data_IF_454164669362
#
_entry.id   IF_454164669362
#
_cell.length_a   1.000
_cell.length_b   1.000
_cell.length_c   1.000
_cell.angle_alpha   90.00
_cell.angle_beta   90.00
_cell.angle_gamma   90.00
#
_symmetry.space_group_name_H-M   'P 1'
#
loop_
_entity.id
_entity.type
_entity.pdbx_description
1 polymer ?
#
# COMPACT_ATOMS: atom_id res chain seq x y z
N UNK A 1 25.51 15.50 -3.24
CA UNK A 1 24.79 15.99 -3.67
C UNK A 1 25.23 17.13 -4.11
N UNK A 2 25.50 18.23 -3.14
CA UNK A 2 25.60 19.44 -3.56
C UNK A 2 26.25 20.00 -4.77
N UNK A 3 27.27 19.15 -4.95
CA UNK A 3 28.34 19.58 -6.00
C UNK A 3 27.75 18.39 -7.16
N UNK A 4 27.02 17.73 -7.42
CA UNK A 4 26.33 16.90 -8.63
C UNK A 4 25.02 18.22 -8.84
N UNK A 5 24.61 18.87 -8.08
CA UNK A 5 23.58 19.90 -8.60
C UNK A 5 24.08 20.97 -9.33
N UNK A 6 25.30 21.20 -8.71
CA UNK A 6 25.76 22.52 -8.97
C UNK A 6 26.60 22.52 -10.38
N UNK A 7 27.09 20.85 -10.51
CA UNK A 7 27.97 21.03 -12.07
C UNK A 7 26.77 20.24 -12.96
N UNK A 8 25.95 19.51 -13.02
CA UNK A 8 24.92 19.47 -13.73
C UNK A 8 24.32 20.16 -14.85
N UNK A 9 24.09 19.74 -16.32
CA UNK A 9 23.80 20.63 -17.22
C UNK A 9 22.14 20.84 -16.98
N UNK A 10 21.53 21.80 -16.77
CA UNK A 10 20.46 21.96 -16.75
C UNK A 10 19.61 20.98 -17.98
N UNK A 11 19.52 21.54 -19.15
CA UNK A 11 19.27 20.54 -20.42
C UNK A 11 19.63 18.62 -20.33
N UNK A 12 20.19 18.29 -19.62
CA UNK A 12 20.31 16.91 -19.44
C UNK A 12 19.34 16.73 -17.99
N UNK A 13 19.27 17.33 -17.30
CA UNK A 13 18.77 17.64 -15.73
C UNK A 13 16.77 17.41 -16.73
N UNK A 14 16.66 18.49 -17.67
CA UNK A 14 15.01 18.28 -17.91
C UNK A 14 14.85 16.80 -19.29
N UNK A 15 15.77 16.63 -19.93
CA UNK A 15 16.01 15.83 -20.53
C UNK A 15 15.14 14.57 -19.49
N UNK A 16 16.50 14.38 -18.96
CA UNK A 16 16.19 12.79 -17.48
C UNK A 16 14.91 12.97 -17.15
N UNK A 17 14.62 14.39 -16.39
CA UNK A 17 13.29 14.19 -15.96
C UNK A 17 11.78 13.95 -17.09
N UNK A 18 12.37 14.33 -18.45
CA UNK A 18 11.37 14.07 -19.25
C UNK A 18 10.51 12.33 -19.53
N UNK A 19 12.39 11.69 -20.00
CA UNK A 19 12.40 10.08 -19.67
C UNK A 19 11.72 9.48 -18.69
N UNK A 20 12.07 10.04 -17.29
CA UNK A 20 11.23 9.31 -15.98
C UNK A 20 9.56 9.56 -16.14
N UNK A 21 9.43 10.19 -16.79
CA UNK A 21 7.68 11.03 -16.82
C UNK A 21 7.24 10.49 -17.72
N UNK A 22 7.78 9.79 -19.10
CA UNK A 22 6.85 9.17 -19.82
C UNK A 22 6.86 7.46 -19.75
N UNK A 23 8.27 7.56 -18.94
CA UNK A 23 8.34 5.88 -18.31
C UNK A 23 7.39 5.34 -17.13
N UNK A 24 7.00 6.71 -16.79
CA UNK A 24 6.42 6.54 -15.33
C UNK A 24 4.63 6.47 -15.46
N UNK A 25 4.81 6.96 -17.14
CA UNK A 25 3.24 7.34 -17.39
C UNK A 25 2.82 6.01 -18.32
N UNK A 26 4.06 5.31 -18.82
CA UNK A 26 3.76 4.64 -20.43
C UNK A 26 2.96 3.58 -20.27
N UNK A 27 2.49 2.38 -19.19
CA UNK A 27 1.17 1.88 -19.33
C UNK A 27 -0.51 2.84 -19.62
N UNK A 28 0.03 3.90 -19.18
CA UNK A 28 -1.28 4.84 -19.52
C UNK A 28 -1.24 5.85 -20.55
N UNK A 29 -0.16 5.62 -21.47
CA UNK A 29 -0.01 6.28 -22.78
C UNK A 29 -1.04 5.40 -23.72
N UNK A 30 -0.09 5.93 -24.83
CA UNK A 30 -0.56 5.18 -26.38
C UNK A 30 0.08 3.53 -26.30
N UNK A 31 -0.31 2.85 -27.47
CA UNK A 31 -0.31 1.48 -27.55
C UNK A 31 1.08 1.17 -27.47
N UNK A 32 2.08 1.97 -28.41
CA UNK A 32 3.39 2.07 -28.54
C UNK A 32 4.30 2.31 -27.70
N UNK A 33 3.54 2.95 -26.75
CA UNK A 33 4.31 3.56 -25.76
C UNK A 33 4.76 2.37 -24.79
N UNK A 34 3.28 1.85 -24.14
CA UNK A 34 2.54 0.78 -23.01
C UNK A 34 3.30 -0.70 -24.28
N UNK A 35 3.49 -0.79 -25.47
CA UNK A 35 4.23 -2.11 -25.74
C UNK A 35 5.55 -1.77 -25.48
N UNK A 36 6.52 -0.86 -25.71
CA UNK A 36 7.66 -0.44 -26.00
C UNK A 36 8.03 -1.01 -24.13
N UNK A 37 7.67 -0.12 -23.78
CA UNK A 37 7.91 -0.35 -22.23
C UNK A 37 7.52 -1.99 -21.59
N UNK A 38 6.24 -2.62 -21.75
CA UNK A 38 6.41 -3.93 -21.54
C UNK A 38 7.54 -4.80 -22.07
N UNK A 39 7.62 -4.38 -23.54
CA UNK A 39 8.63 -5.18 -24.47
C UNK A 39 10.30 -5.41 -23.30
N UNK A 40 10.48 -4.28 -23.21
CA UNK A 40 11.92 -4.13 -22.40
C UNK A 40 11.51 -4.21 -20.89
N UNK A 41 10.85 -4.16 -19.98
CA UNK A 41 10.62 -4.22 -18.70
C UNK A 41 10.02 -5.17 -18.61
N UNK A 42 9.26 -5.66 -19.23
CA UNK A 42 8.77 -7.39 -18.96
C UNK A 42 9.34 -8.06 -19.92
N UNK A 43 9.62 -8.13 -21.28
CA UNK A 43 10.03 -9.69 -21.70
C UNK A 43 11.36 -9.67 -21.04
N UNK A 44 12.09 -8.22 -21.35
CA UNK A 44 13.51 -8.80 -21.46
C UNK A 44 14.01 -8.69 -19.64
N UNK A 45 13.83 -7.61 -19.17
CA UNK A 45 14.01 -7.71 -17.63
C UNK A 45 13.27 -8.89 -16.83
N UNK A 46 12.25 -8.86 -17.26
CA UNK A 46 11.60 -10.01 -15.63
C UNK A 46 10.84 -11.31 -16.73
N UNK A 47 11.00 -11.31 -17.49
CA UNK A 47 10.95 -12.77 -18.50
C UNK A 47 9.35 -13.18 -19.05
N UNK A 48 8.74 -11.78 -18.63
CA UNK A 48 7.19 -12.04 -18.85
C UNK A 48 6.76 -12.76 -20.28
N UNK A 49 6.32 -13.65 -20.58
CA UNK A 49 5.77 -14.14 -21.97
C UNK A 49 4.63 -13.34 -22.33
N UNK A 50 3.24 -12.74 -21.92
CA UNK A 50 2.66 -11.86 -22.11
C UNK A 50 2.06 -10.62 -21.14
N UNK A 51 1.87 -10.06 -21.32
CA UNK A 51 1.14 -8.52 -21.34
C UNK A 51 0.02 -9.08 -20.26
N UNK A 52 0.04 -8.72 -18.98
CA UNK A 52 -1.50 -8.85 -18.65
C UNK A 52 -2.59 -8.11 -19.32
N UNK A 53 -3.87 -8.86 -18.59
CA UNK A 53 -5.05 -8.42 -19.43
C UNK A 53 -5.38 -7.18 -19.51
N UNK A 54 -6.08 -6.42 -20.26
CA UNK A 54 -5.92 -4.92 -19.96
C UNK A 54 -6.85 -4.59 -19.14
N UNK A 55 -7.93 -5.19 -18.83
CA UNK A 55 -9.04 -4.91 -17.81
C UNK A 55 -8.64 -5.42 -16.34
N UNK A 56 -7.40 -6.38 -16.07
CA UNK A 56 -6.99 -6.52 -15.00
C UNK A 56 -5.94 -5.06 -14.40
N UNK A 57 -4.97 -4.74 -15.46
CA UNK A 57 -4.39 -3.13 -15.50
C UNK A 57 -5.01 -2.46 -14.97
N UNK A 58 -6.19 -2.01 -15.36
CA UNK A 58 -6.93 -1.02 -15.11
C UNK A 58 -7.72 -1.11 -13.48
N UNK A 59 -7.81 -2.78 -13.59
CA UNK A 59 -7.87 -2.53 -12.19
C UNK A 59 -7.09 -2.20 -11.05
N UNK A 60 -6.04 -2.73 -11.29
CA UNK A 60 -4.68 -2.36 -10.69
C UNK A 60 -4.91 -0.68 -10.45
N UNK A 61 -4.89 -0.21 -11.75
CA UNK A 61 -4.55 1.48 -11.70
C UNK A 61 -5.76 2.10 -10.84
N UNK A 62 -7.07 1.57 -10.82
CA UNK A 62 -8.12 2.27 -9.73
C UNK A 62 -7.51 1.60 -8.66
N UNK A 63 -7.30 0.47 -7.79
CA UNK A 63 -6.30 0.16 -6.79
C UNK A 63 -5.44 1.46 -6.21
N UNK A 64 -4.51 1.85 -7.33
CA UNK A 64 -3.48 2.60 -6.75
C UNK A 64 -4.18 4.19 -6.85
N UNK A 65 -5.31 4.68 -7.04
CA UNK A 65 -5.39 6.23 -7.73
C UNK A 65 -6.53 6.32 -6.72
N UNK A 66 -7.87 4.93 -5.87
CA UNK A 66 -8.45 5.44 -5.31
C UNK A 66 -8.93 3.92 -4.30
N UNK A 67 -7.71 3.27 -4.21
CA UNK A 67 -8.44 2.09 -3.40
C UNK A 67 -8.87 1.69 -1.92
N UNK A 68 -8.65 2.58 -1.35
CA UNK A 68 -9.64 2.58 -0.20
C UNK A 68 -11.54 2.49 -0.33
N UNK A 69 -11.94 3.50 -1.37
CA UNK A 69 -13.18 3.74 -1.79
C UNK A 69 -13.27 2.40 -2.64
N UNK A 70 -12.48 1.76 -3.49
CA UNK A 70 -12.81 0.65 -3.89
C UNK A 70 -12.71 -0.21 -2.70
N UNK A 71 -12.03 -0.41 -1.70
CA UNK A 71 -11.97 -1.12 -0.72
C UNK A 71 -13.06 -1.13 0.29
N UNK A 72 -13.75 -0.01 0.55
CA UNK A 72 -14.91 0.12 1.19
C UNK A 72 -15.97 -0.44 0.62
N UNK A 73 -16.51 -0.53 -1.17
CA UNK A 73 -17.32 -1.06 -1.64
C UNK A 73 -17.02 -2.81 -1.29
N UNK A 74 -15.78 -3.21 -1.52
CA UNK A 74 -15.09 -4.93 -1.57
C UNK A 74 -15.72 -5.18 -0.07
N UNK A 75 -15.62 -4.53 0.93
CA UNK A 75 -16.15 -4.84 2.29
C UNK A 75 -17.31 -4.92 2.69
N UNK A 76 -18.58 -3.81 1.75
CA UNK A 76 -19.67 -3.73 2.27
C UNK A 76 -20.45 -5.38 1.81
N UNK A 77 -19.64 -5.62 0.35
CA UNK A 77 -20.49 -6.72 -0.25
C UNK A 77 -19.57 -8.11 0.43
N UNK A 78 -18.29 -8.06 0.41
CA UNK A 78 -17.87 -9.23 0.72
C UNK A 78 -16.76 -9.84 2.45
N UNK A 79 -16.68 -8.79 3.36
CA UNK A 79 -16.19 -8.61 4.30
C UNK A 79 -17.54 -7.95 5.80
N UNK A 80 -18.33 -8.51 6.17
CA UNK A 80 -19.11 -8.39 7.32
C UNK A 80 -18.88 -8.02 8.57
N UNK A 81 -19.43 -7.47 9.51
CA UNK A 81 -18.72 -6.94 11.09
C UNK A 81 -18.70 -8.20 11.59
N UNK A 82 -19.08 -9.22 11.20
CA UNK A 82 -19.33 -10.25 11.98
C UNK A 82 -18.22 -10.59 11.78
N UNK A 83 -17.98 -11.08 10.93
CA UNK A 83 -16.50 -11.59 10.26
C UNK A 83 -15.37 -10.73 10.83
N UNK A 84 -15.15 -9.83 10.93
CA UNK A 84 -14.09 -9.01 11.21
C UNK A 84 -14.42 -9.10 12.70
N UNK A 85 -14.98 -9.29 13.58
CA UNK A 85 -15.45 -9.44 15.00
C UNK A 85 -14.95 -10.83 15.61
N UNK A 86 -14.79 -12.02 14.48
CA UNK A 86 -14.34 -12.99 14.89
C UNK A 86 -12.86 -13.34 14.63
N UNK A 87 -12.34 -12.34 13.62
CA UNK A 87 -10.80 -12.61 13.50
C UNK A 87 -10.40 -11.47 14.73
N UNK A 88 -10.97 -10.22 14.92
CA UNK A 88 -10.67 -9.74 16.36
C UNK A 88 -10.51 -10.75 17.47
N UNK A 89 -11.08 -11.64 17.70
CA UNK A 89 -11.29 -12.17 18.65
C UNK A 89 -9.96 -13.47 18.60
N UNK A 90 -10.37 -14.14 17.18
CA UNK A 90 -9.02 -14.83 17.21
C UNK A 90 -7.56 -14.46 17.47
N UNK A 91 -7.59 -13.36 16.89
CA UNK A 91 -6.16 -12.89 17.28
C UNK A 91 -6.16 -12.30 18.58
N UNK A 92 -6.65 -11.76 19.23
CA UNK A 92 -7.07 -11.61 21.01
C UNK A 92 -6.50 -13.37 21.44
N UNK A 93 -7.14 -14.08 21.24
CA UNK A 93 -6.68 -15.50 21.46
C UNK A 93 -5.32 -15.83 21.48
N UNK A 94 -4.53 -15.07 20.01
CA UNK A 94 -3.50 -15.66 19.50
C UNK A 94 -2.46 -14.77 20.69
N UNK A 95 -2.70 -13.67 20.47
CA UNK A 95 -1.60 -12.55 21.31
C UNK A 95 -1.52 -13.37 23.20
N UNK A 96 -2.95 -13.64 23.64
CA UNK A 96 -3.14 -14.24 24.72
C UNK A 96 -2.32 -15.14 24.83
N UNK A 97 -2.02 -16.79 23.51
CA UNK A 97 -1.15 -17.65 24.19
C UNK A 97 -0.09 -17.02 23.59
N UNK A 98 0.73 -16.50 22.83
CA UNK A 98 1.67 -15.82 23.24
C UNK A 98 2.63 -15.26 24.35
N UNK A 99 1.76 -14.86 25.20
CA UNK A 99 2.25 -14.17 26.66
C UNK A 99 2.52 -15.43 27.60
N UNK A 100 1.40 -16.26 27.21
CA UNK A 100 1.25 -17.67 28.19
C UNK A 100 2.76 -18.12 27.57
N UNK A 101 3.25 -18.31 26.51
CA UNK A 101 4.23 -19.54 26.09
C UNK A 101 5.60 -18.59 26.31
N UNK A 102 5.21 -16.61 25.87
CA UNK A 102 6.74 -16.39 26.60
C UNK A 102 7.07 -16.61 28.20
N UNK A 103 6.09 -15.80 29.04
CA UNK A 103 5.91 -16.19 30.57
C UNK A 103 6.52 -17.87 30.56
N UNK A 104 6.10 -18.82 29.97
CA UNK A 104 6.60 -20.01 30.17
C UNK A 104 7.99 -20.49 29.79
N UNK A 105 8.69 -20.12 29.15
CA UNK A 105 9.61 -20.02 27.92
C UNK A 105 10.88 -20.76 28.98
N UNK A 106 11.27 -21.82 29.23
CA UNK A 106 12.69 -21.93 30.07
C UNK A 106 13.93 -21.82 29.21
N UNK A 107 13.79 -20.89 27.89
CA UNK A 107 14.95 -20.78 27.13
C UNK A 107 15.55 -18.96 27.19
N UNK A 108 14.43 -18.48 27.58
CA UNK A 108 14.17 -16.97 27.87
C UNK A 108 15.12 -16.66 28.90
N UNK A 109 15.83 -15.48 29.01
CA UNK A 109 16.20 -15.05 30.34
C UNK A 109 14.89 -13.91 31.12
N UNK A 110 14.82 -13.88 32.30
CA UNK A 110 13.87 -13.41 32.96
C UNK A 110 13.69 -11.59 31.89
N UNK A 111 14.87 -10.66 32.11
CA UNK A 111 14.64 -9.62 31.54
C UNK A 111 14.37 -9.78 30.09
N UNK A 112 14.71 -10.13 29.42
CA UNK A 112 14.05 -10.75 27.89
C UNK A 112 12.46 -11.05 27.83
N UNK A 113 12.55 -12.00 28.70
CA UNK A 113 10.79 -12.19 28.60
C UNK A 113 10.11 -10.84 29.13
N UNK A 114 10.31 -10.08 29.89
CA UNK A 114 9.67 -9.06 30.26
C UNK A 114 9.68 -7.99 29.57
N UNK A 115 10.85 -8.09 28.72
CA UNK A 115 10.82 -7.00 27.12
C UNK A 115 9.90 -7.67 26.38
N UNK A 116 9.60 -8.55 25.88
CA UNK A 116 8.67 -9.53 25.39
C UNK A 116 7.37 -9.52 25.68
N UNK A 117 7.01 -9.17 26.68
CA UNK A 117 5.65 -9.58 26.79
C UNK A 117 5.62 -8.11 27.30
N UNK A 118 6.16 -6.91 27.18
CA UNK A 118 5.87 -5.08 27.23
C UNK A 118 5.72 -4.94 25.62
N UNK A 119 6.88 -5.45 24.92
CA UNK A 119 6.24 -5.61 23.56
C UNK A 119 4.96 -5.93 22.75
N UNK A 120 4.61 -7.18 23.73
CA UNK A 120 3.16 -7.67 22.99
C UNK A 120 2.02 -7.05 23.97
N UNK A 121 2.69 -6.29 25.18
CA UNK A 121 1.20 -5.13 25.64
C UNK A 121 1.16 -4.24 24.81
N UNK A 122 1.97 -3.71 23.66
CA UNK A 122 1.68 -2.34 22.80
C UNK A 122 1.68 -2.99 21.48
N UNK A 123 1.43 -3.98 21.13
CA UNK A 123 1.21 -4.60 20.16
C UNK A 123 -0.47 -4.42 19.68
N UNK A 124 -0.36 -3.67 18.27
CA UNK A 124 -1.91 -3.31 17.71
C UNK A 124 -2.15 -4.15 16.53
N UNK A 125 -3.00 -4.87 16.54
CA UNK A 125 -4.05 -5.72 15.74
C UNK A 125 -4.78 -4.82 15.06
N UNK A 126 -4.89 -4.73 13.21
CA UNK A 126 -5.47 -4.06 12.71
C UNK A 126 -6.34 -4.96 11.63
N UNK A 127 -7.69 -5.50 11.57
CA UNK A 127 -8.59 -6.51 11.16
C UNK A 127 -9.52 -5.76 10.00
N UNK A 128 -8.91 -6.58 8.79
CA UNK A 128 -10.06 -6.38 8.23
C UNK A 128 -10.22 -5.01 7.27
N UNK A 129 -10.04 -3.81 7.75
CA UNK A 129 -10.45 -2.62 7.09
C UNK A 129 -10.30 -1.43 8.24
N UNK A 130 -10.40 0.02 7.58
CA UNK A 130 -9.52 0.82 8.41
C UNK A 130 -11.58 1.61 9.08
N UNK A 131 -11.02 1.76 10.58
CA UNK A 131 -12.49 2.59 10.62
C UNK A 131 -12.25 4.30 10.25
N UNK A 132 -10.83 4.70 9.52
CA UNK A 132 -10.89 6.13 8.96
C UNK A 132 -10.73 6.45 7.72
N UNK A 133 -11.51 6.05 6.51
CA UNK A 133 -11.87 6.13 5.39
C UNK A 133 -10.82 6.95 4.97
N UNK A 134 -9.88 6.82 4.05
CA UNK A 134 -9.28 8.15 3.44
C UNK A 134 -10.54 9.21 2.37
N UNK A 135 -10.42 10.71 2.47
CA UNK A 135 -11.06 11.43 2.19
C UNK A 135 -10.48 12.05 0.75
N UNK A 136 -11.40 11.24 -0.43
CA UNK A 136 -10.91 11.37 -1.81
C UNK A 136 -11.47 12.37 -2.47
N UNK A 137 -11.98 13.11 -1.79
CA UNK A 137 -13.57 14.43 -2.00
C UNK A 137 -12.40 15.24 -2.86
N UNK A 138 -10.94 15.64 -2.61
CA UNK A 138 -10.15 16.41 -3.21
C UNK A 138 -9.08 15.91 -4.93
N UNK A 139 -9.90 14.70 -5.38
CA UNK A 139 -9.30 13.93 -6.62
C UNK A 139 -10.04 13.97 -7.47
N UNK A 140 -10.13 14.60 -8.30
CA UNK A 140 -10.88 14.58 -9.77
C UNK A 140 -10.13 13.68 -10.79
N UNK A 141 -10.84 13.30 -10.93
CA UNK A 141 -11.03 12.25 -12.26
C UNK A 141 -11.76 12.02 -13.26
N UNK A 142 -12.24 12.12 -14.46
CA UNK A 142 -12.84 11.66 -15.43
C UNK A 142 -13.09 10.98 -16.31
N UNK A 143 -14.12 10.04 -16.60
CA UNK A 143 -14.44 9.21 -17.34
C UNK A 143 -14.04 9.36 -18.95
N UNK A 144 -14.21 10.40 -19.23
CA UNK A 144 -14.11 11.41 -20.54
C UNK A 144 -12.02 11.63 -21.00
N UNK A 145 -11.65 11.29 -19.75
CA UNK A 145 -10.38 11.68 -19.84
C UNK A 145 -9.12 11.17 -20.27
N UNK A 146 -8.07 10.85 -20.63
CA UNK A 146 -7.19 10.14 -20.54
C UNK A 146 -6.64 9.48 -19.46
N UNK A 147 -6.48 8.10 -19.29
CA UNK A 147 -5.83 7.56 -18.31
C UNK A 147 -4.67 7.93 -17.82
N UNK A 148 -3.83 8.75 -18.77
CA UNK A 148 -2.45 9.42 -18.47
C UNK A 148 -2.98 10.97 -17.63
N UNK A 149 -4.13 11.29 -17.96
CA UNK A 149 -4.68 12.46 -17.30
C UNK A 149 -5.29 12.24 -16.12
N UNK A 150 -5.76 11.23 -15.98
CA UNK A 150 -6.35 10.45 -14.34
C UNK A 150 -5.43 10.38 -13.67
N UNK A 151 -4.16 9.60 -14.01
CA UNK A 151 -3.00 9.16 -13.09
C UNK A 151 -2.25 10.30 -12.65
N UNK A 152 -2.25 11.35 -14.11
CA UNK A 152 -1.36 12.51 -13.34
C UNK A 152 -2.51 13.39 -12.05
N UNK A 153 -3.76 13.56 -12.19
CA UNK A 153 -4.61 14.08 -11.30
C UNK A 153 -4.49 13.09 -9.89
N UNK A 154 -4.13 11.74 -9.94
CA UNK A 154 -4.10 10.97 -8.33
C UNK A 154 -2.49 10.93 -8.34
N UNK A 155 -1.11 11.58 -8.66
CA UNK A 155 0.27 11.57 -8.13
C UNK A 155 -0.03 12.80 -7.80
N UNK A 156 -0.52 14.26 -7.74
CA UNK A 156 -1.17 15.25 -7.63
C UNK A 156 -1.41 14.97 -6.29
N UNK A 157 -3.07 14.55 -6.29
CA UNK A 157 -3.71 14.04 -4.76
C UNK A 157 -2.83 13.45 -4.09
N UNK A 158 -2.21 12.56 -4.75
CA UNK A 158 -0.87 11.28 -3.39
C UNK A 158 0.46 12.15 -3.22
N UNK A 159 0.95 13.43 -3.88
CA UNK A 159 2.24 13.89 -3.36
C UNK A 159 1.63 15.26 -2.39
N UNK A 160 0.47 15.69 -2.35
CA UNK A 160 -0.45 16.77 -1.85
C UNK A 160 -0.68 15.95 -0.38
N UNK A 161 -0.95 14.98 -0.19
CA UNK A 161 -1.60 14.11 0.55
C UNK A 161 -0.09 13.51 1.76
N UNK A 162 0.81 13.79 0.43
CA UNK A 162 1.88 12.88 1.59
C UNK A 162 2.53 14.02 2.12
N UNK A 163 2.77 14.89 1.33
CA UNK A 163 3.72 16.61 1.78
C UNK A 163 2.69 17.10 3.12
N UNK A 164 1.07 17.04 3.24
CA UNK A 164 0.94 17.03 4.31
C UNK A 164 0.66 16.63 5.73
N UNK A 165 1.45 15.80 5.89
CA UNK A 165 2.55 14.86 6.78
C UNK A 165 3.27 15.20 7.61
N UNK A 166 4.47 15.98 6.66
CA UNK A 166 5.42 16.69 6.70
C UNK A 166 5.01 17.63 8.32
N UNK A 167 5.58 17.63 9.35
CA UNK A 167 5.64 17.81 10.61
C UNK A 167 4.99 17.04 11.29
N UNK A 168 3.84 16.15 10.95
CA UNK A 168 2.70 15.86 11.88
C UNK A 168 3.12 14.74 12.26
N UNK A 169 2.71 14.36 13.45
CA UNK A 169 2.63 13.07 14.50
C UNK A 169 2.93 11.88 13.08
N UNK A 170 3.34 10.91 13.60
CA UNK A 170 2.52 9.72 12.95
C UNK A 170 1.51 8.97 13.10
N UNK A 171 0.40 8.74 11.92
CA UNK A 171 -0.99 8.16 12.15
C UNK A 171 -0.71 6.85 12.41
N UNK A 172 -0.40 6.24 13.56
CA UNK A 172 -0.99 5.01 13.70
C UNK A 172 -1.84 4.20 13.22
N UNK A 173 -3.03 4.97 13.00
CA UNK A 173 -4.45 4.14 12.06
C UNK A 173 -4.14 4.05 10.68
N UNK A 174 -3.08 4.65 10.04
CA UNK A 174 -2.71 4.56 8.79
C UNK A 174 -2.65 3.26 8.27
N UNK A 175 -3.61 2.84 7.23
CA UNK A 175 -3.10 1.76 6.60
C UNK A 175 -2.44 1.71 5.54
N UNK A 176 -1.44 0.44 4.74
CA UNK A 176 -0.73 0.77 3.87
C UNK A 176 -0.82 -0.45 2.86
N UNK A 177 -2.25 -1.19 3.08
CA UNK A 177 -2.63 -2.11 1.95
C UNK A 177 -4.31 -1.91 2.05
N UNK A 178 -4.60 -2.03 0.80
CA UNK A 178 -5.71 -2.05 0.58
C UNK A 178 -6.92 -2.73 1.46
N UNK A 179 -8.20 -2.72 1.62
CA UNK A 179 -8.79 -4.27 2.00
C UNK A 179 -8.92 -5.50 0.79
N UNK A 180 -9.24 -5.15 -0.30
CA UNK A 180 -8.91 -5.93 -1.13
C UNK A 180 -7.55 -6.60 -1.80
N UNK A 181 -6.75 -6.80 -0.79
CA UNK A 181 -5.18 -7.15 -0.72
C UNK A 181 -5.43 -8.27 -0.15
N UNK A 182 -5.18 -9.57 -0.93
CA UNK A 182 -4.70 -10.65 -0.59
C UNK A 182 -3.28 -10.84 0.18
N UNK A 183 -3.05 -10.68 1.02
CA UNK A 183 -1.29 -10.28 2.12
C UNK A 183 -1.94 -9.13 3.43
N UNK A 184 -0.89 -10.13 3.82
CA UNK A 184 -0.94 -8.99 5.63
C UNK A 184 0.78 -8.19 5.97
N UNK A 185 0.41 -7.39 6.28
CA UNK A 185 1.72 -7.28 7.02
C UNK A 185 2.66 -6.81 8.28
N UNK A 186 3.52 -6.37 8.72
CA UNK A 186 3.58 -6.39 10.36
C UNK A 186 4.62 -4.66 10.16
N UNK A 187 4.29 -4.08 10.97
CA UNK A 187 5.36 -3.08 10.20
C UNK A 187 5.58 -2.37 12.39
N UNK A 188 7.21 -2.81 11.92
CA UNK A 188 7.67 -3.08 13.14
C UNK A 188 8.37 -1.40 13.99
N UNK A 189 8.20 -0.07 13.47
CA UNK A 189 8.50 0.91 14.27
C UNK A 189 6.70 1.42 14.93
N UNK A 190 6.19 0.96 14.47
CA UNK A 190 4.50 1.17 15.22
C UNK A 190 4.36 0.13 16.25
N UNK A 191 4.75 -1.07 15.73
CA UNK A 191 4.47 -2.30 16.39
C UNK A 191 2.58 -2.65 16.24
N UNK A 192 2.37 -2.99 14.90
CA UNK A 192 1.48 -2.87 14.02
C UNK A 192 1.44 -4.23 12.89
N UNK A 193 0.41 -4.91 13.53
CA UNK A 193 0.13 -6.02 12.46
C UNK A 193 -1.17 -5.81 11.86
N UNK A 194 -1.25 -6.59 10.19
CA UNK A 194 -2.22 -5.90 10.19
C UNK A 194 -2.71 -6.85 8.41
N UNK A 195 -4.36 -7.26 8.49
CA UNK A 195 -4.72 -8.28 7.84
C UNK A 195 -5.98 -7.69 6.93
N UNK A 196 -5.51 -6.97 5.81
CA UNK A 196 -6.90 -6.88 4.96
C UNK A 196 -7.68 -8.27 5.56
N UNK A 197 -9.10 -7.38 4.48
CA UNK A 197 -10.48 -8.38 4.53
C UNK A 197 -9.92 -9.28 3.28
N UNK A 198 -9.65 -9.47 2.50
CA UNK A 198 -9.13 -10.32 1.22
C UNK A 198 -8.66 -11.47 1.90
N UNK A 199 -7.53 -11.25 2.37
CA UNK A 199 -6.73 -12.12 3.07
C UNK A 199 -7.45 -13.41 4.06
N UNK A 200 -8.46 -12.57 4.40
CA UNK A 200 -9.58 -13.47 5.55
C UNK A 200 -10.55 -14.02 5.36
N UNK A 201 -10.86 -14.37 3.61
CA UNK A 201 -12.27 -14.89 3.24
C UNK A 201 -11.12 -15.96 3.18
N UNK A 202 -12.89 -17.12 2.95
CA UNK A 202 -12.27 -18.64 3.26
C UNK A 202 -11.95 -19.26 1.51
#
# INVERSE_FOLDING_TARGET
>A
LDAFWAEADLADLKLWARVHMILGFASSLSRDFDTTNFDFYGKVLSGAKKQRDRWKRAVSLVNGICGEDVGREYVRLHFPESSKRRMEELVANLIDAYRVSITNSDWLGEDTKAKALEKISKFTPKIGYTNHWRDYSALSVSADAMPAENAKAANLYETGYQLAKVGKSVDKDEWLMNPQTVNAYYEPSMNVIVFPAAILQP
#
